data_IF_063269097033
#
_entry.id   IF_063269097033
#
_cell.length_a   1.000
_cell.length_b   1.000
_cell.length_c   1.000
_cell.angle_alpha   90.00
_cell.angle_beta   90.00
_cell.angle_gamma   90.00
#
_symmetry.space_group_name_H-M   'P 1'
#
loop_
_entity.id
_entity.type
_entity.pdbx_description
1 polymer ?
#
# COMPACT_ATOMS: atom_id res chain seq x y z
N UNK A 1 -6.45 37.80 -26.47
CA UNK A 1 -6.08 37.02 -27.86
C UNK A 1 -5.90 35.10 -26.84
N UNK A 2 -7.20 34.58 -27.00
CA UNK A 2 -7.56 33.48 -26.34
C UNK A 2 -6.55 32.39 -27.24
N UNK A 3 -6.24 31.12 -26.24
CA UNK A 3 -6.58 30.41 -25.23
C UNK A 3 -4.92 29.54 -24.62
N UNK A 4 -4.87 28.69 -23.68
CA UNK A 4 -3.96 27.31 -23.53
C UNK A 4 -4.22 26.86 -22.19
N UNK A 5 -5.82 26.44 -21.91
CA UNK A 5 -5.65 25.53 -20.56
C UNK A 5 -4.62 24.76 -19.92
N UNK A 6 -3.61 24.81 -19.72
CA UNK A 6 -3.17 23.16 -18.74
C UNK A 6 -3.86 22.73 -17.60
N UNK A 7 -4.97 21.66 -17.48
CA UNK A 7 -5.19 21.51 -16.28
C UNK A 7 -3.68 20.76 -15.32
N UNK A 8 -3.50 21.79 -14.62
CA UNK A 8 -2.60 21.40 -13.49
C UNK A 8 -3.30 20.73 -12.64
N UNK A 9 -2.80 19.14 -11.56
CA UNK A 9 -3.67 19.28 -10.66
C UNK A 9 -3.16 20.35 -9.62
N UNK A 10 -3.61 20.65 -9.50
CA UNK A 10 -3.36 21.78 -7.68
C UNK A 10 -2.77 21.02 -6.73
N UNK A 11 -1.79 20.02 -6.19
CA UNK A 11 -1.78 19.99 -5.22
C UNK A 11 -1.36 21.31 -3.98
N UNK A 12 -2.76 21.41 -3.43
CA UNK A 12 -2.28 22.76 -2.37
C UNK A 12 -1.78 21.95 -1.06
N UNK A 13 -0.69 22.26 -0.68
CA UNK A 13 0.13 22.66 0.15
C UNK A 13 -0.39 23.58 0.98
N UNK A 14 -1.62 23.14 2.08
CA UNK A 14 -1.56 24.10 3.11
C UNK A 14 -1.57 22.78 4.47
N UNK A 15 -0.74 23.72 5.73
CA UNK A 15 -0.82 22.50 6.57
C UNK A 15 -1.59 21.72 7.41
N UNK A 16 -0.95 20.65 8.08
CA UNK A 16 -1.74 20.06 9.15
C UNK A 16 -2.51 18.70 7.97
N UNK A 17 -2.18 18.38 7.32
CA UNK A 17 -2.61 17.04 6.26
C UNK A 17 -2.86 16.24 7.56
N UNK A 18 -4.02 15.50 7.88
CA UNK A 18 -4.29 14.41 8.34
C UNK A 18 -3.74 13.56 6.91
N UNK A 19 -2.94 12.91 6.92
CA UNK A 19 -2.20 12.29 6.02
C UNK A 19 -3.58 10.86 5.52
N UNK A 20 -3.84 11.15 4.03
CA UNK A 20 -5.10 10.20 3.56
C UNK A 20 -4.21 9.05 3.15
N UNK A 21 -4.15 8.01 3.91
CA UNK A 21 -3.20 6.85 3.06
C UNK A 21 -3.80 5.93 1.85
N UNK A 22 -5.16 6.65 1.51
CA UNK A 22 -5.76 5.82 0.78
C UNK A 22 -6.10 6.94 -0.34
N UNK A 23 -6.46 6.86 -1.83
CA UNK A 23 -6.68 7.77 -2.79
C UNK A 23 -7.16 7.32 -3.62
N UNK A 24 -8.29 8.00 -4.21
CA UNK A 24 -8.88 7.68 -5.46
C UNK A 24 -8.41 8.80 -6.63
N UNK A 25 -7.67 7.50 -7.61
CA UNK A 25 -7.24 8.78 -8.65
C UNK A 25 -7.05 8.17 -10.03
N UNK A 26 -7.43 9.16 -11.07
CA UNK A 26 -7.07 8.96 -12.37
C UNK A 26 -5.86 8.19 -12.79
N UNK A 27 -5.38 7.16 -13.53
CA UNK A 27 -4.74 6.60 -13.99
C UNK A 27 -4.95 6.27 -15.40
N UNK A 28 -3.52 5.63 -16.16
CA UNK A 28 -3.78 5.05 -17.90
C UNK A 28 -2.30 4.45 -17.73
N UNK A 29 -3.02 3.55 -18.74
CA UNK A 29 -1.78 2.24 -18.91
C UNK A 29 -2.69 1.78 -20.27
N UNK A 30 -1.25 1.33 -20.96
CA UNK A 30 -0.93 1.27 -22.29
C UNK A 30 -1.15 -0.59 -22.31
N UNK A 31 -2.04 -0.97 -22.86
CA UNK A 31 -2.16 -3.01 -23.14
C UNK A 31 -1.98 -3.08 -24.47
N UNK A 32 -1.46 -3.87 -24.79
CA UNK A 32 -0.96 -4.75 -25.67
C UNK A 32 -1.92 -6.09 -26.03
N UNK A 33 -2.62 -6.08 -26.75
CA UNK A 33 -3.24 -7.11 -27.16
C UNK A 33 -3.10 -8.12 -28.24
N UNK A 34 -3.16 -9.39 -29.02
CA UNK A 34 -2.79 -10.32 -30.07
C UNK A 34 -4.02 -9.74 -30.78
N UNK A 35 -3.78 -10.21 -32.16
CA UNK A 35 -4.48 -10.19 -32.94
C UNK A 35 -5.96 -11.15 -32.99
N UNK A 36 -5.77 -12.38 -32.88
CA UNK A 36 -6.14 -13.20 -31.87
C UNK A 36 -7.76 -12.94 -31.12
N UNK A 37 -7.68 -11.94 -30.52
CA UNK A 37 -8.34 -11.28 -29.64
C UNK A 37 -9.04 -10.03 -30.01
N UNK A 38 -8.92 -9.47 -31.08
CA UNK A 38 -9.70 -8.31 -31.74
C UNK A 38 -10.93 -9.02 -32.09
N UNK A 39 -11.72 -10.11 -31.90
CA UNK A 39 -13.07 -10.20 -31.97
C UNK A 39 -14.16 -9.26 -31.68
N UNK A 40 -15.61 -9.92 -31.32
CA UNK A 40 -16.52 -9.50 -30.89
C UNK A 40 -16.55 -9.00 -29.42
N UNK A 41 -15.71 -9.81 -28.71
CA UNK A 41 -14.78 -9.39 -27.26
C UNK A 41 -14.19 -8.24 -26.75
N UNK A 42 -13.80 -8.42 -27.37
CA UNK A 42 -12.69 -7.24 -27.43
C UNK A 42 -12.14 -6.44 -26.14
N UNK A 43 -13.34 -5.42 -26.02
CA UNK A 43 -13.63 -4.73 -24.63
C UNK A 43 -13.63 -5.48 -23.55
N UNK A 44 -14.24 -6.83 -23.52
CA UNK A 44 -13.98 -7.74 -22.23
C UNK A 44 -12.46 -8.23 -22.27
N UNK A 45 -12.03 -8.67 -23.08
CA UNK A 45 -10.58 -9.36 -22.67
C UNK A 45 -9.65 -7.81 -22.83
N UNK A 46 -9.67 -6.87 -22.78
CA UNK A 46 -8.82 -5.35 -22.28
C UNK A 46 -9.52 -5.52 -21.16
N UNK A 47 -10.87 -5.48 -20.79
CA UNK A 47 -10.70 -5.24 -19.32
C UNK A 47 -10.55 -6.43 -18.14
N UNK A 48 -10.75 -7.46 -19.08
CA UNK A 48 -9.94 -8.16 -18.07
C UNK A 48 -8.29 -8.21 -18.00
N UNK A 49 -7.71 -7.90 -19.12
CA UNK A 49 -5.99 -7.87 -19.11
C UNK A 49 -5.42 -6.38 -18.46
N UNK A 50 -6.42 -5.33 -18.36
CA UNK A 50 -6.18 -4.35 -17.34
C UNK A 50 -6.16 -4.81 -15.84
N UNK A 51 -7.40 -5.77 -15.65
CA UNK A 51 -7.82 -5.55 -13.97
C UNK A 51 -6.18 -6.59 -13.44
N UNK A 52 -5.83 -7.47 -14.36
CA UNK A 52 -4.98 -8.44 -14.47
C UNK A 52 -3.70 -7.71 -14.08
N UNK A 53 -3.18 -6.21 -15.39
CA UNK A 53 -1.99 -6.08 -15.24
C UNK A 53 -1.40 -5.24 -14.32
N UNK A 54 -2.80 -4.24 -13.43
CA UNK A 54 -2.68 -3.32 -12.63
C UNK A 54 -3.14 -3.35 -10.94
N UNK A 55 -3.85 -4.30 -11.03
CA UNK A 55 -4.47 -4.42 -9.46
C UNK A 55 -3.48 -5.64 -8.87
N UNK A 56 -3.16 -4.94 -7.47
CA UNK A 56 -2.17 -5.21 -6.83
C UNK A 56 -0.35 -4.92 -7.22
N UNK A 57 -0.31 -4.60 -7.91
CA UNK A 57 1.03 -3.73 -8.47
C UNK A 57 0.93 -2.92 -7.35
N UNK A 58 2.42 -2.65 -7.52
CA UNK A 58 3.08 -1.56 -6.52
C UNK A 58 4.24 -0.65 -7.92
N UNK A 59 3.91 0.90 -7.37
CA UNK A 59 4.92 1.94 -8.27
C UNK A 59 4.81 2.96 -7.16
N UNK A 60 5.97 3.16 -6.60
CA UNK A 60 7.18 4.07 -6.55
C UNK A 60 6.57 5.40 -6.27
N UNK A 61 5.81 6.10 -7.92
CA UNK A 61 5.21 7.12 -7.80
C UNK A 61 3.61 7.19 -7.60
N UNK A 62 3.08 6.04 -7.12
CA UNK A 62 0.96 5.64 -6.78
C UNK A 62 0.90 5.32 -6.03
N UNK A 63 2.19 4.17 -5.38
CA UNK A 63 1.95 3.79 -3.81
C UNK A 63 1.43 2.04 -4.76
N UNK A 64 0.73 1.23 -4.09
CA UNK A 64 -0.22 0.00 -4.15
C UNK A 64 -1.47 0.35 -4.67
N UNK A 65 -1.53 -0.41 -6.38
CA UNK A 65 -3.21 -0.20 -7.12
C UNK A 65 -3.81 -1.45 -6.29
N UNK A 66 -4.90 -0.66 -5.48
CA UNK A 66 -5.59 -2.02 -4.74
C UNK A 66 -6.57 -2.48 -5.60
N UNK A 67 -7.58 -1.72 -6.24
CA UNK A 67 -8.71 -2.02 -7.43
C UNK A 67 -8.57 -0.85 -8.22
N UNK A 68 -9.20 -1.37 -9.14
CA UNK A 68 -9.82 -0.57 -10.38
C UNK A 68 -11.41 -0.13 -10.38
N UNK A 69 -12.00 1.19 -9.82
CA UNK A 69 -13.22 1.36 -9.55
C UNK A 69 -13.73 1.37 -10.62
N UNK A 70 -13.39 2.17 -11.81
CA UNK A 70 -14.51 2.09 -12.75
C UNK A 70 -13.35 2.56 -14.04
N UNK A 71 -13.31 2.24 -15.36
CA UNK A 71 -12.86 2.36 -16.46
C UNK A 71 -13.65 3.43 -17.26
N UNK A 72 -12.93 4.78 -17.44
CA UNK A 72 -13.62 5.69 -17.72
C UNK A 72 -13.20 6.11 -19.29
N UNK A 73 -11.99 5.67 -20.31
CA UNK A 73 -12.30 5.52 -21.45
C UNK A 73 -11.42 4.42 -22.46
N UNK A 74 -11.30 3.94 -23.35
CA UNK A 74 -10.80 3.09 -23.97
C UNK A 74 -10.32 4.28 -25.47
N UNK A 75 -9.13 4.06 -26.16
CA UNK A 75 -8.52 4.66 -27.40
C UNK A 75 -8.91 3.71 -28.46
N UNK A 76 -9.22 4.20 -29.08
CA UNK A 76 -9.01 3.15 -30.71
C UNK A 76 -7.82 2.51 -30.65
N UNK A 77 -7.98 1.32 -31.28
CA UNK A 77 -6.51 0.46 -31.05
C UNK A 77 -5.52 1.02 -32.15
N UNK A 78 -4.74 0.68 -32.15
CA UNK A 78 -3.15 1.12 -32.81
C UNK A 78 -2.25 -0.28 -33.36
N UNK A 79 -2.48 -0.54 -34.13
CA UNK A 79 -1.54 -2.09 -34.45
C UNK A 79 0.43 -1.27 -34.86
N UNK A 80 1.18 -1.97 -34.31
CA UNK A 80 2.49 -1.71 -34.15
C UNK A 80 3.05 -2.42 -35.33
N UNK A 81 3.73 -1.80 -35.99
CA UNK A 81 4.33 -2.13 -36.93
C UNK A 81 5.45 -3.13 -36.94
N UNK A 82 5.72 -4.58 -37.77
CA UNK A 82 6.48 -5.35 -37.44
C UNK A 82 6.22 -6.41 -36.53
N UNK A 83 5.04 -6.25 -35.81
CA UNK A 83 4.74 -7.47 -34.99
C UNK A 83 2.90 -7.54 -35.14
N UNK A 84 2.03 -6.56 -35.72
CA UNK A 84 0.89 -7.49 -35.93
C UNK A 84 0.22 -7.07 -34.50
N UNK A 85 0.58 -6.87 -33.59
CA UNK A 85 0.36 -6.62 -32.03
C UNK A 85 -0.57 -5.12 -32.26
N UNK A 86 -1.72 -5.27 -31.41
CA UNK A 86 -2.46 -4.31 -31.45
C UNK A 86 -2.42 -3.07 -29.82
N UNK A 87 -1.96 -1.81 -29.94
CA UNK A 87 -1.77 -1.17 -28.20
C UNK A 87 -3.32 -0.70 -28.44
N UNK A 88 -3.75 -0.74 -27.23
CA UNK A 88 -4.84 0.35 -26.69
C UNK A 88 -4.28 0.97 -25.38
N UNK A 89 -4.79 2.00 -25.14
CA UNK A 89 -4.71 3.20 -23.75
C UNK A 89 -6.16 3.12 -23.45
N UNK A 90 -5.83 2.54 -21.84
CA UNK A 90 -6.68 2.49 -21.57
C UNK A 90 -6.77 3.42 -19.92
N UNK A 91 -7.65 4.73 -19.88
CA UNK A 91 -8.16 5.48 -19.05
C UNK A 91 -8.79 4.73 -18.16
N UNK A 92 -8.77 5.11 -16.59
CA UNK A 92 -9.36 4.37 -15.40
C UNK A 92 -9.17 5.13 -14.22
N UNK A 93 -10.21 4.90 -13.06
CA UNK A 93 -10.13 5.62 -11.44
C UNK A 93 -9.84 4.01 -10.76
N UNK A 94 -8.49 4.15 -10.15
CA UNK A 94 -8.35 3.34 -8.89
C UNK A 94 -8.58 3.94 -7.86
N UNK A 95 -8.20 2.95 -6.58
CA UNK A 95 -7.90 2.93 -5.49
C UNK A 95 -6.60 2.48 -5.20
N UNK A 96 -5.81 4.03 -4.55
CA UNK A 96 -4.30 3.37 -4.29
C UNK A 96 -4.27 3.57 -2.59
N UNK A 97 -2.94 2.80 -2.47
CA UNK A 97 -2.65 2.87 -0.99
C UNK A 97 -1.09 3.37 -1.30
N UNK A 98 -0.80 4.70 -0.42
CA UNK A 98 0.43 5.16 -0.21
C UNK A 98 0.32 5.36 0.92
N UNK A 99 1.83 4.72 1.83
CA UNK A 99 1.58 5.16 3.01
C UNK A 99 2.23 6.66 3.13
N UNK A 100 2.25 7.10 4.11
CA UNK A 100 3.86 8.59 4.02
C UNK A 100 4.35 8.34 5.35
N UNK A 101 5.34 8.93 6.01
CA UNK A 101 6.38 9.11 7.11
C UNK A 101 5.25 10.13 7.96
N UNK A 102 4.68 9.43 9.59
CA UNK A 102 4.04 10.31 10.10
C UNK A 102 3.02 9.57 10.44
N UNK A 103 2.62 8.97 9.84
CA UNK A 103 0.81 8.27 9.35
C UNK A 103 0.91 7.48 11.03
N UNK A 104 0.15 6.99 11.81
CA UNK A 104 -0.88 6.16 12.76
C UNK A 104 -1.54 5.11 11.95
N UNK A 105 -1.41 3.98 12.05
CA UNK A 105 -1.49 2.88 11.56
C UNK A 105 -1.98 1.45 12.22
N UNK A 106 -2.93 0.86 11.83
CA UNK A 106 -3.08 -0.50 12.29
C UNK A 106 -2.78 -1.61 11.56
N UNK A 107 -1.79 -2.41 12.91
CA UNK A 107 -1.36 -3.57 11.86
C UNK A 107 -1.48 -4.99 12.21
N UNK A 108 -1.42 -5.70 11.45
CA UNK A 108 -1.57 -7.40 12.34
C UNK A 108 0.29 -7.41 12.27
N UNK A 109 0.36 -8.33 13.44
CA UNK A 109 1.87 -8.73 13.79
C UNK A 109 1.89 -9.75 13.33
N UNK A 110 3.02 -10.46 11.98
CA UNK A 110 3.01 -11.44 11.35
C UNK A 110 4.03 -12.49 12.07
N UNK A 111 5.48 -12.00 12.36
CA UNK A 111 6.05 -12.34 12.92
C UNK A 111 7.02 -11.37 14.24
N UNK A 112 7.29 -12.16 15.15
CA UNK A 112 8.24 -11.55 16.47
C UNK A 112 9.46 -11.62 16.81
N UNK A 113 10.70 -11.90 17.28
CA UNK A 113 12.16 -11.59 17.18
C UNK A 113 13.11 -10.91 18.12
N UNK A 114 13.91 -11.36 18.61
CA UNK A 114 14.58 -10.35 19.53
C UNK A 114 15.27 -8.89 19.31
N UNK A 115 14.88 -8.71 17.69
CA UNK A 115 15.55 -7.72 17.11
C UNK A 115 14.20 -6.83 17.01
N UNK A 116 12.91 -7.25 17.26
CA UNK A 116 12.12 -6.36 16.85
C UNK A 116 10.66 -7.18 16.53
N UNK A 117 9.25 -6.50 15.72
CA UNK A 117 8.52 -6.76 15.35
C UNK A 117 8.26 -6.97 13.58
N UNK A 118 7.96 -7.96 12.93
CA UNK A 118 7.06 -7.79 11.53
C UNK A 118 5.20 -7.62 11.55
N UNK A 119 5.59 -6.66 11.21
CA UNK A 119 3.55 -6.30 10.98
C UNK A 119 3.45 -6.13 9.85
N UNK A 120 1.85 -6.36 9.34
CA UNK A 120 0.82 -5.72 8.03
C UNK A 120 0.21 -4.84 7.65
N UNK A 121 0.56 -3.77 7.44
CA UNK A 121 -0.89 -2.93 6.93
C UNK A 121 -1.65 -3.01 5.44
N UNK A 122 -2.31 -3.94 5.65
CA UNK A 122 -3.13 -4.52 4.31
C UNK A 122 -1.69 -4.99 3.73
N UNK A 123 -1.27 -4.07 2.40
CA UNK A 123 -0.39 -4.57 1.54
C UNK A 123 1.17 -4.09 1.91
N UNK A 124 1.03 -3.12 2.93
CA UNK A 124 2.42 -2.43 3.27
C UNK A 124 3.18 -3.93 4.65
N UNK A 125 4.73 -4.19 4.41
CA UNK A 125 4.97 -4.85 5.56
C UNK A 125 5.48 -3.42 5.80
N UNK A 126 5.46 -3.85 7.78
CA UNK A 126 6.32 -2.80 8.45
C UNK A 126 7.45 -3.50 9.34
N UNK A 127 8.61 -2.91 9.61
CA UNK A 127 9.06 -3.67 10.51
C UNK A 127 9.41 -2.54 11.52
N UNK A 128 9.22 -2.93 12.88
CA UNK A 128 8.98 -2.14 14.42
C UNK A 128 10.59 -2.77 15.12
N UNK A 129 11.95 -1.79 14.61
CA UNK A 129 12.77 -2.38 15.67
C UNK A 129 12.85 -2.91 17.41
N UNK A 130 13.57 -3.21 18.14
CA UNK A 130 13.53 -3.35 19.38
C UNK A 130 13.48 -1.86 19.98
N UNK A 131 14.27 -1.14 19.38
CA UNK A 131 14.54 0.16 19.65
C UNK A 131 13.66 0.95 20.05
N UNK A 132 12.79 0.73 19.07
CA UNK A 132 11.51 1.75 18.61
C UNK A 132 10.04 1.30 19.46
N UNK A 133 10.34 0.28 20.59
CA UNK A 133 9.30 -0.36 21.13
C UNK A 133 9.46 0.57 22.49
N UNK A 134 8.78 0.32 23.37
CA UNK A 134 8.68 1.23 24.61
C UNK A 134 9.68 -0.09 25.69
N UNK A 135 10.40 0.77 26.62
CA UNK A 135 11.39 0.27 27.52
C UNK A 135 11.31 -1.13 28.13
N UNK A 136 9.89 -1.16 28.71
CA UNK A 136 9.35 -2.24 29.50
C UNK A 136 8.76 -3.05 29.03
N UNK A 137 8.44 -3.11 27.51
CA UNK A 137 8.40 -4.33 26.90
C UNK A 137 9.46 -5.20 26.66
N UNK A 138 9.85 -6.79 27.27
CA UNK A 138 10.68 -7.56 27.27
C UNK A 138 10.47 -8.83 25.84
N UNK A 139 11.22 -9.16 25.41
CA UNK A 139 11.33 -10.29 24.45
C UNK A 139 11.21 -11.63 25.34
N UNK A 140 10.15 -12.17 24.78
CA UNK A 140 10.22 -13.60 26.19
C UNK A 140 10.23 -14.82 24.71
N UNK A 141 11.25 -15.48 25.07
CA UNK A 141 11.63 -16.75 24.00
C UNK A 141 11.33 -17.81 23.96
N UNK A 142 11.07 -17.71 25.82
CA UNK A 142 10.36 -19.25 26.01
C UNK A 142 8.65 -19.50 25.80
N UNK A 143 8.22 -18.00 25.83
CA UNK A 143 6.47 -17.86 25.22
C UNK A 143 6.92 -18.54 24.00
N UNK A 144 5.62 -19.60 23.49
CA UNK A 144 5.15 -19.94 22.56
C UNK A 144 3.57 -19.48 22.27
N UNK A 145 3.72 -19.13 20.81
CA UNK A 145 4.65 -18.45 19.99
C UNK A 145 5.28 -16.90 20.98
N UNK A 146 6.85 -17.25 20.45
CA UNK A 146 7.49 -15.82 21.02
C UNK A 146 6.59 -14.77 21.06
N UNK A 147 6.71 -13.16 21.93
CA UNK A 147 6.27 -12.75 22.23
C UNK A 147 7.37 -11.13 22.77
N UNK A 148 6.90 -9.83 22.92
CA UNK A 148 7.26 -9.11 23.41
C UNK A 148 5.87 -8.95 24.46
N UNK A 149 6.57 -8.53 25.88
CA UNK A 149 5.43 -9.00 27.31
C UNK A 149 5.94 -7.39 27.76
N UNK A 150 4.50 -6.79 28.30
CA UNK A 150 4.83 -5.69 29.22
C UNK A 150 5.32 -6.11 30.45
N UNK A 151 6.48 -5.66 31.37
CA UNK A 151 6.79 -5.83 32.68
C UNK A 151 6.02 -5.01 33.40
N UNK A 152 5.23 -4.40 33.07
CA UNK A 152 4.39 -3.44 34.04
C UNK A 152 3.14 -4.18 34.95
N UNK A 153 3.29 -4.32 36.12
CA UNK A 153 2.67 -5.29 36.90
C UNK A 153 1.16 -5.17 37.02
N UNK A 154 0.19 -5.53 35.92
CA UNK A 154 -0.80 -5.70 36.18
C UNK A 154 -1.32 -6.99 35.78
N UNK A 155 -1.77 -7.97 36.53
CA UNK A 155 -2.90 -9.18 36.63
C UNK A 155 -2.74 -9.68 35.38
N UNK A 156 -2.90 -9.06 33.87
CA UNK A 156 -3.14 -9.38 32.79
C UNK A 156 -1.51 -8.61 31.50
N UNK A 157 -0.58 -9.05 31.51
CA UNK A 157 0.24 -8.65 30.88
C UNK A 157 0.49 -8.01 30.12
N UNK A 158 0.52 -6.69 29.01
CA UNK A 158 0.21 -6.56 27.59
C UNK A 158 1.06 -7.33 26.74
N UNK A 159 0.53 -8.46 25.63
CA UNK A 159 1.59 -8.99 24.79
C UNK A 159 1.31 -8.60 23.26
N UNK A 160 2.44 -8.27 22.67
CA UNK A 160 2.79 -8.54 21.38
C UNK A 160 3.26 -9.48 20.84
N UNK A 161 2.38 -10.60 20.22
CA UNK A 161 2.66 -11.68 19.96
C UNK A 161 2.03 -11.70 18.59
N UNK A 162 2.68 -12.63 17.55
CA UNK A 162 1.72 -12.98 16.07
C UNK A 162 0.45 -12.79 16.14
N UNK A 163 -0.17 -12.13 14.83
CA UNK A 163 -1.89 -12.35 15.30
C UNK A 163 -2.56 -10.68 16.01
N UNK A 164 -1.42 -10.11 17.09
CA UNK A 164 -1.98 -9.58 17.87
C UNK A 164 -2.03 -7.81 16.67
N UNK A 165 -3.05 -7.13 16.65
CA UNK A 165 -3.54 -6.18 16.34
C UNK A 165 -2.64 -4.85 16.98
N UNK A 166 -2.17 -4.16 16.38
CA UNK A 166 -0.99 -3.08 16.96
C UNK A 166 -1.03 -1.65 16.11
N UNK A 167 -1.30 -0.61 17.04
CA UNK A 167 -1.35 1.17 16.51
C UNK A 167 0.30 1.27 16.16
N UNK A 168 1.06 1.58 15.61
CA UNK A 168 1.94 2.17 15.14
C UNK A 168 2.02 3.24 14.22
N UNK A 169 3.08 4.19 14.36
CA UNK A 169 3.58 5.05 13.47
C UNK A 169 4.62 4.84 12.64
N UNK A 170 4.62 5.26 11.30
CA UNK A 170 5.41 5.15 10.45
C UNK A 170 6.33 5.76 10.41
N UNK A 171 7.64 5.59 10.40
CA UNK A 171 8.94 6.86 10.74
C UNK A 171 9.55 6.89 9.38
N UNK A 172 9.65 6.14 8.55
CA UNK A 172 10.38 5.89 7.46
C UNK A 172 9.47 4.59 6.08
N UNK A 173 9.82 5.14 4.91
CA UNK A 173 9.12 4.10 3.85
C UNK A 173 10.82 4.15 2.89
N UNK A 174 10.62 3.06 2.47
CA UNK A 174 11.61 2.18 1.21
C UNK A 174 11.01 1.94 0.44
N UNK A 175 11.11 2.45 -0.76
CA UNK A 175 10.34 2.51 -2.20
C UNK A 175 11.61 1.54 -3.09
N UNK A 176 11.31 0.17 -3.35
CA UNK A 176 11.39 -0.73 -4.68
C UNK A 176 10.97 -0.81 -5.57
N UNK A 177 11.46 -1.24 -6.50
CA UNK A 177 10.52 -1.33 -8.01
C UNK A 177 9.06 -1.91 -7.56
N UNK A 178 8.59 -2.70 -6.81
CA UNK A 178 7.66 -3.63 -7.08
C UNK A 178 7.21 -4.09 -5.57
N UNK A 179 8.00 -3.42 -4.23
CA UNK A 179 7.20 -3.13 -3.13
C UNK A 179 7.83 -2.24 -2.31
N UNK A 180 6.75 -1.44 -1.48
CA UNK A 180 7.40 -0.45 -0.45
C UNK A 180 7.24 -0.91 0.90
N UNK A 181 8.18 -0.69 1.59
CA UNK A 181 8.79 -1.16 2.76
C UNK A 181 8.78 -0.29 3.75
N UNK A 182 8.11 -0.38 5.38
CA UNK A 182 8.06 0.55 6.27
C UNK A 182 8.90 0.34 7.38
N UNK A 183 9.31 1.15 8.73
CA UNK A 183 9.98 1.25 9.30
C UNK A 183 9.08 2.22 10.00
N UNK A 184 8.26 1.15 11.05
CA UNK A 184 7.28 1.87 12.09
C UNK A 184 7.88 2.41 14.01
N UNK A 185 7.32 2.76 14.41
CA UNK A 185 7.65 2.88 15.90
C UNK A 185 5.74 2.43 17.05
N UNK A 186 6.04 2.34 18.04
CA UNK A 186 5.36 2.02 18.99
C UNK A 186 5.27 3.00 20.68
N UNK A 187 6.88 3.42 20.62
CA UNK A 187 6.73 3.99 21.93
C UNK A 187 6.64 5.48 21.94
N UNK A 188 5.74 6.43 21.00
CA UNK A 188 4.71 7.37 21.52
C UNK A 188 3.80 7.14 22.34
N UNK A 189 2.84 8.43 22.70
CA UNK A 189 1.32 7.84 23.47
C UNK A 189 0.44 7.38 22.46
N UNK A 190 -0.53 6.30 22.96
CA UNK A 190 -1.46 5.55 22.45
C UNK A 190 -1.58 4.80 21.00
N UNK A 191 -0.01 4.41 20.86
CA UNK A 191 0.60 3.44 20.43
C UNK A 191 0.88 2.10 20.98
N UNK A 192 0.87 0.81 20.72
CA UNK A 192 1.10 0.28 21.18
C UNK A 192 -0.13 -1.26 20.52
N UNK A 193 -0.06 -2.25 21.90
CA UNK A 193 -1.49 -3.29 21.27
C UNK A 193 -2.55 -3.04 21.29
N UNK A 194 -3.56 -2.99 20.15
CA UNK A 194 -5.30 -2.18 20.21
C UNK A 194 -5.99 -3.82 21.30
N UNK A 195 -6.09 -3.80 22.65
CA UNK A 195 -7.05 -4.26 23.50
C UNK A 195 -8.47 -4.28 22.93
N UNK A 196 -9.38 -5.45 22.22
CA UNK A 196 -10.43 -5.49 22.25
C UNK A 196 -10.93 -5.40 22.71
#
# INVERSE_FOLDING_TARGET
RWVGRGGGGFSLRVGGVLGRMFFHIPMERELLLHPRLLGPHVTDHLKEKLLQSVEGTCSGRHGYIITVTQIISQSKGQIKEGSGITSFTMKFNAIVFRPFKGEVLDAIVTKVNKMGFFAEVGPLPVFVSKHAIPADMVFDQNSNPASYVSQVTDEQPIRIRPDSEVRLRIVGTHFDVNEIRAIGTIRDDYLGVITQ
#
